data_IF_627238192325
#
_entry.id   IF_627238192325
#
_cell.length_a   1.000
_cell.length_b   1.000
_cell.length_c   1.000
_cell.angle_alpha   90.00
_cell.angle_beta   90.00
_cell.angle_gamma   90.00
#
_symmetry.space_group_name_H-M   'P 1'
#
loop_
_entity.id
_entity.type
_entity.pdbx_description
1 polymer ?
#
# COMPACT_ATOMS: atom_id res chain seq x y z
N UNK A 1 22.09 -0.02 22.43
CA UNK A 1 20.83 1.33 23.18
C UNK A 1 21.02 1.28 24.68
N UNK A 2 20.95 2.38 25.21
CA UNK A 2 20.99 3.10 26.71
C UNK A 2 20.20 3.32 27.23
N UNK A 3 19.07 2.71 26.61
CA UNK A 3 17.56 3.49 27.33
C UNK A 3 17.82 3.38 28.98
N UNK A 4 17.66 1.97 29.63
CA UNK A 4 17.84 1.71 31.00
C UNK A 4 18.48 2.99 31.97
N UNK A 5 19.61 3.06 31.47
CA UNK A 5 20.95 4.08 32.05
C UNK A 5 20.43 5.49 31.57
N UNK A 6 19.77 6.17 30.93
CA UNK A 6 19.77 7.44 30.10
C UNK A 6 18.35 7.66 31.24
N UNK A 7 17.75 6.70 30.78
CA UNK A 7 15.92 6.94 31.57
C UNK A 7 15.59 6.58 32.82
N UNK A 8 15.93 5.78 33.47
CA UNK A 8 15.84 4.95 34.93
C UNK A 8 16.96 4.71 35.76
N UNK A 9 18.10 4.53 35.46
CA UNK A 9 18.88 4.51 36.28
C UNK A 9 18.86 5.46 37.34
N UNK A 10 18.19 6.74 37.39
CA UNK A 10 18.56 7.90 37.88
C UNK A 10 17.33 7.86 39.25
N UNK A 11 16.39 6.53 38.73
CA UNK A 11 14.94 6.51 39.56
C UNK A 11 15.68 5.44 40.87
N UNK A 12 16.25 4.54 40.51
CA UNK A 12 16.32 3.70 41.34
C UNK A 12 17.04 4.48 42.94
N UNK A 13 17.87 5.24 43.15
CA UNK A 13 18.51 6.23 43.87
C UNK A 13 16.92 6.17 44.83
N UNK A 14 16.21 6.70 44.51
CA UNK A 14 14.87 7.71 45.41
C UNK A 14 13.84 6.55 45.42
N UNK A 15 13.62 5.31 44.32
CA UNK A 15 12.81 4.27 44.97
C UNK A 15 13.16 3.07 46.16
N UNK A 16 14.47 2.97 46.14
CA UNK A 16 15.11 2.58 46.92
C UNK A 16 14.67 3.43 48.57
N UNK A 17 15.42 4.55 48.76
CA UNK A 17 15.16 4.87 49.89
C UNK A 17 13.71 5.21 50.55
N UNK A 18 12.55 5.90 49.49
CA UNK A 18 11.33 5.46 49.74
C UNK A 18 10.72 4.45 49.94
N UNK A 19 10.94 3.03 49.49
CA UNK A 19 11.24 1.63 49.91
C UNK A 19 11.44 1.62 51.50
N UNK A 20 12.45 1.97 51.71
CA UNK A 20 12.97 2.29 52.84
C UNK A 20 12.00 2.91 54.23
N UNK A 21 12.30 3.75 53.39
CA UNK A 21 11.08 4.41 54.35
C UNK A 21 10.17 4.29 54.88
N UNK A 22 9.18 3.97 53.77
CA UNK A 22 8.15 3.41 53.55
C UNK A 22 8.01 2.26 54.75
N UNK A 23 8.52 1.56 54.86
CA UNK A 23 8.89 0.21 55.60
C UNK A 23 9.62 0.50 57.27
N UNK A 24 10.02 1.75 57.31
CA UNK A 24 10.66 2.59 58.84
C UNK A 24 12.20 1.26 59.01
N UNK A 25 12.83 1.12 57.78
CA UNK A 25 13.94 1.10 58.20
C UNK A 25 15.32 1.37 57.62
N UNK A 26 16.49 1.29 58.50
CA UNK A 26 17.28 2.05 58.84
C UNK A 26 18.50 1.44 57.73
N UNK A 27 18.81 2.60 57.36
CA UNK A 27 20.28 2.01 56.45
C UNK A 27 21.14 0.88 57.22
N UNK A 28 21.48 0.73 57.77
CA UNK A 28 21.98 -0.76 58.55
C UNK A 28 21.49 -2.00 57.95
N UNK A 29 20.18 -1.83 57.97
CA UNK A 29 19.37 -3.24 57.96
C UNK A 29 19.24 -3.38 56.37
N UNK A 30 19.98 -2.37 55.82
CA UNK A 30 20.32 -2.63 54.17
C UNK A 30 21.43 -3.03 53.89
N UNK A 31 22.36 -3.49 55.09
CA UNK A 31 24.14 -3.36 54.86
C UNK A 31 24.84 -2.63 55.53
N UNK A 32 25.63 -2.34 54.82
CA UNK A 32 26.60 -0.78 55.35
C UNK A 32 25.97 -0.26 55.16
N UNK A 33 25.94 0.73 56.54
CA UNK A 33 24.91 2.04 55.92
C UNK A 33 25.81 3.20 55.45
N UNK A 34 26.93 3.07 55.61
CA UNK A 34 28.05 3.85 54.35
C UNK A 34 27.31 3.93 53.06
N UNK A 35 27.48 2.43 52.52
CA UNK A 35 27.37 1.95 51.34
C UNK A 35 26.07 2.27 50.67
N UNK A 36 25.14 1.84 51.39
CA UNK A 36 23.61 2.15 51.56
C UNK A 36 23.40 3.78 51.18
N UNK A 37 23.87 4.68 51.81
CA UNK A 37 24.14 5.82 51.70
C UNK A 37 24.28 6.90 50.45
N UNK A 38 25.38 6.05 50.17
CA UNK A 38 26.12 6.33 48.85
C UNK A 38 24.80 5.75 47.25
N UNK A 39 24.38 4.86 48.05
CA UNK A 39 23.39 4.63 46.85
C UNK A 39 22.16 5.43 46.95
N UNK A 40 21.84 5.51 47.95
CA UNK A 40 20.31 6.73 47.93
C UNK A 40 20.71 7.77 47.16
N UNK A 41 22.02 8.56 47.50
CA UNK A 41 22.83 9.64 46.51
C UNK A 41 23.00 9.47 45.15
N UNK A 42 22.94 8.06 44.78
CA UNK A 42 22.97 8.09 43.41
C UNK A 42 24.29 8.50 42.82
N UNK A 43 25.44 7.92 44.00
CA UNK A 43 26.99 7.83 43.89
C UNK A 43 27.72 6.65 43.61
N UNK A 44 26.90 5.93 43.73
CA UNK A 44 27.08 4.04 43.71
C UNK A 44 25.80 3.43 43.32
N UNK A 45 26.05 2.47 42.10
CA UNK A 45 24.91 1.45 41.98
C UNK A 45 24.77 0.36 42.59
N UNK A 46 23.14 -0.22 42.82
CA UNK A 46 22.35 -0.97 43.91
C UNK A 46 23.51 -1.93 43.88
N UNK A 47 23.70 -2.78 44.90
CA UNK A 47 23.99 -4.24 44.81
C UNK A 47 23.24 -5.34 44.89
N UNK A 48 23.50 -6.37 44.53
CA UNK A 48 22.42 -7.90 44.39
C UNK A 48 22.66 -7.99 45.98
N UNK A 49 23.01 -7.37 47.22
CA UNK A 49 23.31 -7.76 49.22
C UNK A 49 22.21 -6.75 48.98
N UNK A 50 22.00 -5.23 48.85
CA UNK A 50 21.35 -4.48 49.09
C UNK A 50 19.50 -4.58 48.22
N UNK A 51 19.33 -5.45 47.03
CA UNK A 51 18.01 -5.52 46.30
C UNK A 51 17.65 -7.18 47.63
N UNK A 52 18.46 -8.28 47.96
CA UNK A 52 18.13 -9.26 48.84
C UNK A 52 17.79 -8.43 50.55
N UNK A 53 18.35 -8.14 50.83
CA UNK A 53 17.99 -7.14 52.30
C UNK A 53 17.03 -6.27 51.75
N UNK A 54 16.16 -5.58 51.09
CA UNK A 54 15.37 -5.06 50.82
C UNK A 54 14.09 -5.93 50.30
N UNK A 55 13.84 -7.29 49.33
CA UNK A 55 13.17 -7.83 49.18
C UNK A 55 12.94 -8.58 50.78
N UNK A 56 13.43 -9.37 51.27
CA UNK A 56 13.50 -9.85 52.62
C UNK A 56 12.91 -8.80 53.65
N UNK A 57 13.21 -7.74 53.75
CA UNK A 57 12.19 -6.85 54.35
C UNK A 57 11.17 -6.42 54.42
N UNK A 58 10.56 -6.41 53.22
CA UNK A 58 9.79 -5.20 52.69
C UNK A 58 8.85 -6.62 52.02
N UNK A 59 9.03 -7.49 51.55
CA UNK A 59 8.45 -8.64 50.54
C UNK A 59 8.49 -7.94 49.01
N UNK A 60 8.74 -6.93 48.80
CA UNK A 60 9.14 -6.44 47.57
C UNK A 60 9.22 -7.03 46.44
N UNK A 61 9.15 -7.54 45.11
CA UNK A 61 9.92 -7.91 44.37
C UNK A 61 10.78 -7.31 43.88
N UNK A 62 12.27 -8.21 43.08
CA UNK A 62 13.38 -7.47 42.88
C UNK A 62 13.08 -6.40 41.27
N UNK A 63 12.01 -6.94 40.34
CA UNK A 63 11.68 -6.41 39.04
C UNK A 63 11.18 -4.94 39.84
N UNK A 64 10.11 -4.96 40.90
CA UNK A 64 9.74 -3.74 41.15
C UNK A 64 10.31 -2.93 41.74
N UNK A 65 11.68 -3.21 42.43
CA UNK A 65 12.49 -2.67 43.18
C UNK A 65 13.62 -1.95 41.95
N UNK A 66 13.74 -2.12 40.77
CA UNK A 66 14.57 -2.16 39.79
C UNK A 66 14.02 -0.93 39.03
N UNK A 67 12.76 -1.84 38.03
CA UNK A 67 12.01 -1.39 37.18
C UNK A 67 11.06 -0.19 37.34
N UNK A 68 10.17 -0.72 38.72
CA UNK A 68 9.06 -0.02 39.36
C UNK A 68 8.06 -0.83 38.37
N UNK A 69 6.95 0.13 38.20
CA UNK A 69 5.85 -0.19 37.16
C UNK A 69 6.36 -1.08 36.21
N UNK A 70 6.35 -2.65 36.07
CA UNK A 70 6.95 -3.67 34.87
C UNK A 70 6.48 -2.86 33.59
N UNK A 71 5.40 -2.93 33.55
CA UNK A 71 4.12 -2.84 32.16
C UNK A 71 4.38 -1.12 31.77
N UNK A 72 4.53 -0.39 32.77
CA UNK A 72 5.03 1.32 32.53
C UNK A 72 6.00 1.13 31.76
N UNK A 73 7.43 0.53 32.73
CA UNK A 73 9.01 0.43 32.42
C UNK A 73 8.86 -0.45 30.58
N UNK A 74 7.87 -1.48 30.34
CA UNK A 74 7.82 -1.45 29.06
C UNK A 74 7.00 -0.57 27.70
N UNK A 75 5.99 -0.51 28.21
CA UNK A 75 5.32 0.41 27.44
C UNK A 75 6.09 1.58 26.86
N UNK A 76 6.85 2.68 28.17
CA UNK A 76 7.96 3.50 27.59
C UNK A 76 9.18 3.32 26.73
N UNK A 77 10.01 1.82 27.06
CA UNK A 77 10.63 1.54 26.37
C UNK A 77 9.99 0.75 24.87
N UNK A 78 9.31 0.32 24.79
CA UNK A 78 8.57 0.27 22.98
C UNK A 78 8.43 1.31 22.16
N UNK A 79 7.13 2.78 23.45
CA UNK A 79 7.40 4.02 22.62
C UNK A 79 8.94 4.48 22.56
N UNK A 80 9.92 4.55 23.24
CA UNK A 80 10.91 5.25 22.59
C UNK A 80 11.76 4.36 21.71
N UNK A 81 11.66 3.10 21.55
CA UNK A 81 11.83 2.17 20.50
C UNK A 81 11.24 2.34 18.88
N UNK A 82 9.93 2.65 19.38
CA UNK A 82 8.86 2.61 18.40
C UNK A 82 8.96 4.16 17.58
N UNK A 83 9.35 5.23 18.14
CA UNK A 83 9.61 6.60 17.82
C UNK A 83 10.77 6.78 16.81
N UNK A 84 11.42 5.71 17.06
CA UNK A 84 12.38 5.68 16.34
C UNK A 84 12.12 5.73 14.49
N UNK A 85 10.78 5.50 14.60
CA UNK A 85 10.46 5.25 12.78
C UNK A 85 10.42 6.77 12.32
N UNK A 86 10.37 7.94 13.51
CA UNK A 86 10.05 8.93 12.95
C UNK A 86 11.63 9.64 12.04
N UNK A 87 12.57 9.25 12.45
CA UNK A 87 13.92 9.79 11.85
C UNK A 87 14.02 8.76 10.81
N UNK A 88 15.20 9.38 9.99
CA UNK A 88 15.50 8.81 8.79
C UNK A 88 16.07 7.93 8.87
N UNK A 89 16.40 6.40 8.04
CA UNK A 89 16.78 5.14 8.11
C UNK A 89 18.12 5.30 8.72
N UNK A 90 18.67 4.39 9.51
CA UNK A 90 19.87 5.28 10.83
C UNK A 90 20.61 4.11 9.78
N UNK A 91 20.52 3.19 9.12
CA UNK A 91 21.34 2.21 8.37
C UNK A 91 22.09 3.18 6.96
N UNK A 92 21.48 4.33 6.44
CA UNK A 92 21.09 5.07 5.20
C UNK A 92 22.19 6.16 5.18
N UNK A 93 21.78 6.74 6.45
CA UNK A 93 22.68 7.96 6.89
C UNK A 93 23.91 8.19 7.77
N UNK A 94 24.67 9.18 7.77
CA UNK A 94 26.06 9.79 8.39
C UNK A 94 25.75 9.34 9.62
N UNK A 95 26.50 8.57 10.54
CA UNK A 95 26.44 9.05 11.94
C UNK A 95 26.01 9.93 12.90
N UNK A 96 27.23 10.91 12.26
CA UNK A 96 27.09 12.14 13.03
C UNK A 96 25.74 12.97 12.85
N UNK A 97 24.63 12.71 11.78
CA UNK A 97 23.19 12.86 11.95
C UNK A 97 22.63 13.09 13.48
N UNK A 98 22.75 12.02 13.99
CA UNK A 98 21.97 12.22 15.05
C UNK A 98 23.10 11.54 16.35
N UNK A 99 22.89 12.37 17.26
CA UNK A 99 24.07 12.29 18.83
C UNK A 99 23.31 10.97 19.25
N UNK A 100 22.53 10.23 19.35
CA UNK A 100 21.57 9.35 19.76
C UNK A 100 21.97 7.69 19.18
N UNK A 101 22.77 8.19 17.72
CA UNK A 101 23.46 6.89 16.98
C UNK A 101 23.95 5.71 17.58
N UNK A 102 23.25 4.23 17.94
CA UNK A 102 24.03 3.15 18.33
C UNK A 102 23.63 1.88 17.38
N UNK A 103 24.59 1.10 17.04
CA UNK A 103 24.67 0.30 16.39
C UNK A 103 23.01 -0.95 16.80
N UNK A 104 22.59 -0.53 17.67
CA UNK A 104 21.53 -1.46 18.40
C UNK A 104 20.50 -0.79 17.80
N UNK A 105 20.63 0.28 17.79
CA UNK A 105 19.12 1.25 17.42
C UNK A 105 19.09 1.15 15.84
N UNK A 106 19.88 0.53 14.98
CA UNK A 106 19.79 0.38 13.66
C UNK A 106 18.44 -0.80 13.14
N UNK A 107 18.76 -1.72 14.56
CA UNK A 107 18.11 -3.17 14.20
C UNK A 107 16.75 -3.10 14.73
N UNK A 108 16.77 -1.93 16.05
CA UNK A 108 15.39 -1.67 16.68
C UNK A 108 14.72 -0.89 15.48
N UNK A 109 15.29 -0.03 15.52
CA UNK A 109 14.49 0.72 14.17
C UNK A 109 13.57 -0.08 13.00
N UNK A 110 14.67 -0.95 12.45
CA UNK A 110 14.32 -2.04 11.24
C UNK A 110 13.17 -2.98 11.53
N UNK A 111 12.99 -3.39 12.97
CA UNK A 111 11.63 -3.75 12.90
C UNK A 111 10.73 -3.05 13.52
N UNK A 112 10.48 -1.65 14.21
CA UNK A 112 9.63 -1.00 14.00
C UNK A 112 9.09 -0.24 12.93
N UNK A 113 9.90 0.42 11.71
CA UNK A 113 9.68 0.40 10.37
C UNK A 113 8.75 -0.75 9.61
N UNK A 114 9.38 -2.00 9.99
CA UNK A 114 8.65 -3.17 9.25
C UNK A 114 6.85 -3.35 9.93
N UNK A 115 7.06 -2.85 10.73
CA UNK A 115 5.53 -2.93 12.22
C UNK A 115 4.79 -1.70 11.53
N UNK A 116 5.30 -0.41 11.36
CA UNK A 116 4.80 0.36 11.17
C UNK A 116 4.36 0.81 9.69
N UNK A 117 4.89 -0.24 8.78
CA UNK A 117 3.40 -0.62 7.48
C UNK A 117 2.81 -0.85 7.63
N UNK A 118 1.86 -1.17 8.99
CA UNK A 118 0.45 -1.53 8.55
C UNK A 118 0.04 -0.67 8.43
N UNK A 119 0.36 0.74 8.65
CA UNK A 119 -0.37 1.68 8.29
C UNK A 119 -0.23 2.38 7.10
N UNK A 120 -1.39 2.61 6.36
CA UNK A 120 -1.18 3.12 5.09
C UNK A 120 -0.60 4.68 5.00
N UNK A 121 -1.22 5.40 5.72
CA UNK A 121 -1.02 6.79 6.05
C UNK A 121 0.68 7.19 6.31
N UNK A 122 1.18 6.22 7.22
CA UNK A 122 2.54 6.45 7.53
C UNK A 122 3.72 5.77 6.44
N UNK A 123 3.23 4.83 5.67
CA UNK A 123 3.85 4.61 4.13
C UNK A 123 3.43 5.58 3.44
N UNK A 124 2.72 6.55 2.94
CA UNK A 124 2.37 7.62 2.11
C UNK A 124 3.24 8.65 2.35
N UNK A 125 3.38 9.15 4.02
CA UNK A 125 4.03 10.29 4.29
C UNK A 125 5.71 9.93 5.04
N UNK A 126 5.77 9.26 4.87
CA UNK A 126 6.71 8.17 5.25
C UNK A 126 7.80 8.30 3.65
N UNK A 127 7.53 8.06 2.85
CA UNK A 127 8.29 8.10 1.03
C UNK A 127 8.20 9.47 1.17
N UNK A 128 7.26 10.46 1.33
CA UNK A 128 7.69 11.88 1.17
C UNK A 128 8.90 11.96 1.64
N UNK A 129 8.32 11.92 2.86
CA UNK A 129 9.81 12.53 4.00
C UNK A 129 10.77 12.22 3.77
N UNK A 130 11.22 10.58 3.06
CA UNK A 130 12.40 10.10 2.53
C UNK A 130 13.06 11.08 1.37
N UNK A 131 12.22 11.31 0.52
CA UNK A 131 11.90 12.43 -0.39
C UNK A 131 11.89 13.74 0.18
N UNK A 132 12.39 14.04 0.97
CA UNK A 132 11.77 15.93 1.19
C UNK A 132 13.93 16.12 1.91
N UNK A 133 14.32 17.30 2.21
CA UNK A 133 15.40 17.10 3.02
C UNK A 133 15.17 17.17 4.60
N UNK A 134 13.86 16.83 5.37
CA UNK A 134 13.69 16.52 6.48
C UNK A 134 14.44 15.70 7.51
N UNK A 135 14.76 15.95 8.50
CA UNK A 135 15.40 14.61 9.20
C UNK A 135 14.56 14.34 10.20
N UNK A 136 13.49 14.81 10.80
CA UNK A 136 12.84 13.94 11.76
C UNK A 136 11.53 14.11 11.23
N UNK A 137 10.24 13.36 11.24
CA UNK A 137 9.22 13.40 10.65
C UNK A 137 8.23 14.12 11.96
N UNK A 138 7.36 14.78 11.33
CA UNK A 138 6.76 16.03 12.21
C UNK A 138 5.33 14.94 12.88
N UNK A 139 5.05 15.49 14.13
CA UNK A 139 3.65 14.61 14.75
C UNK A 139 2.50 15.30 14.97
N UNK A 140 1.65 15.28 15.03
CA UNK A 140 0.19 15.31 16.04
C UNK A 140 -0.82 14.42 16.31
N UNK A 141 -1.40 14.54 17.69
CA UNK A 141 -2.90 13.47 17.42
C UNK A 141 -3.98 14.30 16.83
N UNK A 142 -4.24 13.41 16.13
CA UNK A 142 -5.52 13.90 15.05
C UNK A 142 -6.70 14.10 16.23
N UNK A 143 -6.62 13.49 16.85
CA UNK A 143 -7.94 14.29 18.55
C UNK A 143 -7.80 15.26 18.67
N UNK A 144 -6.32 15.97 18.57
CA UNK A 144 -5.72 17.55 19.13
C UNK A 144 -6.05 18.61 18.12
N UNK A 145 -5.91 18.07 16.59
CA UNK A 145 -6.80 18.74 15.39
C UNK A 145 -8.33 19.44 15.59
N UNK A 146 -8.22 20.36 16.85
CA UNK A 146 -9.56 20.61 17.15
C UNK A 146 -9.43 21.70 16.87
N UNK A 147 -10.03 22.85 16.38
CA UNK A 147 -10.39 24.22 16.67
C UNK A 147 -11.47 24.97 17.90
N UNK A 148 -10.35 25.87 18.55
CA UNK A 148 -11.06 25.89 20.06
C UNK A 148 -11.58 27.33 19.62
N UNK A 149 -12.53 28.19 19.92
CA UNK A 149 -12.80 29.72 20.17
C UNK A 149 -12.64 30.11 21.37
N UNK A 150 -11.77 31.23 22.07
CA UNK A 150 -11.40 31.73 22.98
C UNK A 150 -11.74 33.51 22.95
N UNK A 151 -12.75 33.72 23.47
CA UNK A 151 -13.10 35.16 22.95
C UNK A 151 -13.73 35.15 21.27
N UNK A 152 -12.52 36.40 20.46
CA UNK A 152 -13.01 36.46 19.32
C UNK A 152 -11.86 35.88 17.99
N UNK A 153 -10.70 35.14 19.58
CA UNK A 153 -10.16 34.45 18.42
C UNK A 153 -10.33 32.58 18.30
N UNK A 154 -9.44 32.38 17.31
CA UNK A 154 -9.42 30.70 17.06
C UNK A 154 -8.08 30.09 17.48
N UNK A 155 -8.34 29.30 18.18
CA UNK A 155 -7.07 28.45 17.97
C UNK A 155 -6.74 27.04 18.23
N UNK A 156 -5.98 26.08 17.28
CA UNK A 156 -6.38 24.83 16.92
C UNK A 156 -5.72 24.16 18.11
N UNK A 157 -5.86 22.81 18.76
CA UNK A 157 -5.09 22.63 19.83
C UNK A 157 -3.76 21.92 19.63
N UNK A 158 -3.50 21.54 18.47
CA UNK A 158 -2.45 20.68 17.94
C UNK A 158 -1.81 21.93 16.55
N UNK A 159 -1.89 22.74 16.45
CA UNK A 159 -1.41 23.89 15.93
C UNK A 159 -1.05 25.31 16.28
N UNK A 160 -1.97 25.96 16.74
CA UNK A 160 -1.71 26.87 17.08
C UNK A 160 -0.52 27.73 18.46
N UNK A 161 -0.20 25.92 18.88
CA UNK A 161 1.09 26.27 20.10
C UNK A 161 2.13 25.32 19.90
N UNK A 162 2.63 25.36 18.24
CA UNK A 162 3.98 24.96 18.09
C UNK A 162 4.86 26.17 17.36
N UNK A 163 5.88 25.74 17.60
CA UNK A 163 7.13 27.27 17.11
C UNK A 163 7.05 26.69 16.17
N UNK A 164 6.81 25.86 14.83
CA UNK A 164 7.15 25.72 14.11
C UNK A 164 5.77 25.44 12.82
N UNK A 165 5.25 25.61 11.53
CA UNK A 165 3.94 25.25 10.66
C UNK A 165 4.35 23.48 10.56
N UNK A 166 3.56 23.09 10.69
CA UNK A 166 2.77 21.20 10.30
C UNK A 166 3.13 21.36 8.91
N UNK A 167 4.17 20.00 8.65
CA UNK A 167 4.48 20.07 7.04
C UNK A 167 3.41 18.69 6.72
N UNK A 168 2.29 18.90 5.57
CA UNK A 168 0.63 17.87 5.66
C UNK A 168 1.58 16.98 5.21
N UNK A 169 2.56 16.91 4.35
CA UNK A 169 3.00 15.90 3.31
C UNK A 169 4.30 15.21 3.70
N UNK A 170 4.40 15.45 5.03
CA UNK A 170 5.63 13.92 6.28
C UNK A 170 4.82 14.12 7.38
N UNK A 171 3.80 15.02 7.91
CA UNK A 171 3.48 14.27 9.17
C UNK A 171 2.50 13.44 9.46
N UNK A 172 2.33 12.33 10.61
CA UNK A 172 1.57 10.93 11.02
C UNK A 172 1.23 11.31 12.36
N UNK A 173 0.60 10.78 12.42
CA UNK A 173 -0.39 10.44 13.87
C UNK A 173 0.46 9.19 14.81
N UNK A 174 1.27 9.71 15.22
CA UNK A 174 2.73 8.54 15.62
C UNK A 174 1.54 7.99 17.59
N UNK A 175 1.12 8.55 17.94
CA UNK A 175 -0.01 8.28 19.01
C UNK A 175 -1.37 7.55 18.90
N UNK A 176 -1.75 7.62 17.51
CA UNK A 176 -2.28 6.37 17.44
C UNK A 176 -2.10 5.29 17.04
N UNK A 177 -1.11 5.57 16.53
CA UNK A 177 0.07 3.98 15.89
C UNK A 177 0.20 3.41 17.44
N UNK A 178 0.90 4.20 17.76
CA UNK A 178 1.69 3.71 18.99
C UNK A 178 0.51 2.59 19.93
N UNK A 179 -0.63 3.93 20.71
CA UNK A 179 -1.86 2.79 21.20
C UNK A 179 -2.30 1.61 20.66
N UNK A 180 -2.55 1.93 19.20
CA UNK A 180 -2.94 0.48 18.45
C UNK A 180 -2.14 -0.55 18.53
N UNK A 181 -0.64 -0.53 18.39
CA UNK A 181 0.52 -1.13 18.74
C UNK A 181 0.32 -2.12 19.99
N UNK A 182 0.48 -0.89 20.59
CA UNK A 182 0.87 -1.12 22.21
C UNK A 182 -0.28 -2.49 22.83
N UNK A 183 -1.43 -1.69 22.28
CA UNK A 183 -2.82 -2.50 23.04
C UNK A 183 -2.48 -4.04 22.10
N UNK A 184 -2.23 -4.26 21.15
CA UNK A 184 -1.62 -5.70 19.99
C UNK A 184 -0.14 -6.06 21.06
N UNK A 185 0.30 -5.65 21.42
CA UNK A 185 1.45 -6.43 21.45
C UNK A 185 1.58 -5.92 22.97
N UNK A 186 2.02 -4.98 23.97
CA UNK A 186 1.99 -5.10 24.85
C UNK A 186 2.19 -6.33 26.11
N UNK A 187 0.89 -6.89 26.03
CA UNK A 187 0.96 -8.39 26.85
C UNK A 187 2.16 -9.46 26.54
N UNK A 188 2.23 -9.03 25.30
CA UNK A 188 3.39 -10.20 24.53
C UNK A 188 4.38 -9.70 25.51
N UNK A 189 5.19 -8.21 25.19
CA UNK A 189 6.22 -8.04 25.32
C UNK A 189 6.34 -7.86 26.94
N UNK A 190 5.24 -7.74 27.81
CA UNK A 190 5.59 -7.35 29.49
C UNK A 190 5.83 -9.05 29.43
N UNK A 191 5.32 -10.19 29.35
CA UNK A 191 5.50 -11.51 29.36
C UNK A 191 7.16 -11.69 28.80
N UNK A 192 7.21 -11.21 27.59
CA UNK A 192 8.45 -11.90 27.15
C UNK A 192 9.46 -11.35 27.42
N UNK A 193 9.35 -9.61 28.37
CA UNK A 193 10.83 -9.56 29.11
C UNK A 193 10.79 -9.66 29.99
N UNK A 194 9.76 -10.38 31.12
CA UNK A 194 9.95 -11.23 32.31
C UNK A 194 10.37 -12.43 32.10
N UNK A 195 10.62 -12.79 31.05
CA UNK A 195 11.02 -14.47 30.92
C UNK A 195 12.52 -14.11 30.95
N UNK A 196 12.21 -13.39 29.50
CA UNK A 196 14.06 -13.01 28.94
C UNK A 196 15.27 -12.07 29.54
N UNK A 197 14.59 -11.32 30.39
CA UNK A 197 15.39 -10.06 31.15
C UNK A 197 15.22 -10.20 31.96
N UNK A 198 14.50 -10.42 32.79
CA UNK A 198 14.18 -10.56 34.46
C UNK A 198 14.54 -11.77 35.31
N UNK A 199 13.96 -12.54 34.61
CA UNK A 199 14.22 -14.05 34.89
C UNK A 199 16.66 -14.18 34.77
N UNK A 200 16.69 -13.52 33.71
CA UNK A 200 17.89 -13.62 33.72
C UNK A 200 19.10 -13.10 34.35
N UNK A 201 18.47 -11.61 34.52
CA UNK A 201 18.74 -10.64 35.77
C UNK A 201 18.51 -10.93 37.08
N UNK A 202 17.97 -11.72 37.90
CA UNK A 202 17.20 -12.24 39.07
C UNK A 202 17.47 -13.14 39.03
N UNK A 203 18.21 -14.39 38.53
CA UNK A 203 18.44 -15.50 38.94
C UNK A 203 18.69 -16.04 40.02
N UNK A 204 18.42 -16.44 40.63
CA UNK A 204 18.83 -17.14 42.22
C UNK A 204 19.78 -18.16 42.65
N UNK A 205 20.76 -17.42 43.74
CA UNK A 205 21.68 -18.96 43.82
C UNK A 205 20.86 -19.43 45.13
N UNK A 206 21.47 -21.12 45.90
CA UNK A 206 20.87 -21.46 46.83
C UNK A 206 20.81 -20.60 48.13
N UNK A 207 21.04 -19.68 48.06
CA UNK A 207 20.65 -18.62 49.25
C UNK A 207 19.70 -17.73 49.00
N UNK A 208 18.74 -17.97 47.57
CA UNK A 208 17.67 -16.48 47.27
C UNK A 208 18.33 -15.15 47.01
N UNK A 209 19.74 -15.16 46.63
CA UNK A 209 20.59 -14.01 46.74
C UNK A 209 20.54 -13.85 44.77
N UNK A 210 20.07 -12.85 44.53
CA UNK A 210 19.96 -12.32 43.04
C UNK A 210 21.77 -12.39 42.34
N UNK A 211 22.14 -13.61 41.90
CA UNK A 211 23.69 -13.89 41.36
C UNK A 211 24.30 -13.60 40.46
N UNK A 212 23.27 -13.25 39.43
CA UNK A 212 23.21 -12.55 38.14
C UNK A 212 23.19 -11.39 38.42
N UNK A 213 22.37 -10.46 39.67
CA UNK A 213 22.05 -9.35 39.11
C UNK A 213 23.77 -8.32 39.16
N UNK A 214 23.78 -7.22 37.87
CA UNK A 214 24.70 -6.09 37.88
C UNK A 214 23.57 -5.11 37.17
N UNK A 215 23.69 -4.04 37.64
CA UNK A 215 22.88 -2.65 36.91
C UNK A 215 23.74 -2.52 35.46
N UNK A 216 25.17 -2.48 35.53
CA UNK A 216 25.23 -2.81 34.25
C UNK A 216 24.87 -3.35 32.94
N UNK A 217 24.75 -4.50 33.55
CA UNK A 217 23.77 -5.77 32.81
C UNK A 217 22.66 -6.07 31.83
N UNK A 218 21.79 -4.48 32.37
CA UNK A 218 20.35 -4.42 32.46
C UNK A 218 20.21 -4.02 30.78
N UNK A 219 20.80 -2.69 30.41
CA UNK A 219 20.95 -2.33 29.09
C UNK A 219 21.57 -3.24 27.65
N UNK A 220 22.50 -4.18 28.12
CA UNK A 220 22.74 -5.43 27.40
C UNK A 220 21.96 -6.34 26.93
N UNK A 221 21.08 -6.84 28.57
CA UNK A 221 20.08 -7.88 28.72
C UNK A 221 18.71 -7.14 27.15
N UNK A 222 18.54 -6.16 27.83
CA UNK A 222 17.58 -5.42 26.87
C UNK A 222 17.40 -5.29 25.59
N UNK A 223 19.04 -4.79 25.21
CA UNK A 223 19.33 -4.88 23.53
C UNK A 223 19.26 -5.70 23.19
N UNK A 224 19.44 -7.77 24.19
CA UNK A 224 19.89 -8.98 23.31
C UNK A 224 18.36 -9.43 23.32
N UNK A 225 17.28 -9.27 23.90
CA UNK A 225 16.43 -9.59 24.05
C UNK A 225 15.44 -8.80 22.90
N UNK A 226 15.20 -7.63 22.88
CA UNK A 226 14.74 -7.29 21.41
C UNK A 226 15.33 -7.69 20.45
N UNK A 227 16.56 -8.01 20.38
CA UNK A 227 17.11 -8.73 19.07
C UNK A 227 16.75 -10.29 18.81
N UNK A 228 16.90 -10.82 19.79
CA UNK A 228 16.82 -12.52 20.01
C UNK A 228 15.01 -12.93 19.95
N UNK A 229 14.17 -11.95 20.40
CA UNK A 229 13.14 -12.04 20.60
C UNK A 229 11.95 -11.36 20.14
N UNK A 230 11.76 -9.93 20.54
CA UNK A 230 10.87 -8.85 19.89
C UNK A 230 11.37 -8.76 18.31
N UNK A 231 12.40 -8.68 17.38
CA UNK A 231 12.64 -8.31 16.36
C UNK A 231 12.53 -9.82 15.11
N UNK A 232 12.56 -11.00 15.58
CA UNK A 232 12.46 -12.14 15.48
C UNK A 232 11.66 -13.01 15.44
N UNK A 233 10.78 -12.80 16.19
CA UNK A 233 9.70 -13.66 16.86
C UNK A 233 7.88 -13.16 17.44
N UNK A 234 8.51 -11.83 17.99
CA UNK A 234 7.22 -11.22 18.37
C UNK A 234 6.57 -10.08 17.45
N UNK A 235 7.12 -9.27 16.98
CA UNK A 235 6.58 -8.66 15.76
C UNK A 235 6.34 -9.23 14.37
N UNK A 236 7.61 -10.22 14.12
CA UNK A 236 7.08 -10.73 12.86
C UNK A 236 5.70 -11.76 12.74
N UNK A 237 5.45 -12.53 14.11
CA UNK A 237 4.17 -13.26 14.08
C UNK A 237 2.95 -11.76 14.18
N UNK A 238 3.30 -10.98 14.98
CA UNK A 238 1.69 -9.65 14.90
C UNK A 238 1.96 -9.07 13.23
N UNK A 239 2.81 -9.18 12.75
CA UNK A 239 3.06 -9.09 10.78
C UNK A 239 2.26 -10.01 10.29
N UNK A 240 2.43 -11.60 10.83
CA UNK A 240 1.86 -12.33 9.76
C UNK A 240 0.31 -12.01 10.03
N UNK A 241 -0.14 -12.15 11.56
CA UNK A 241 -1.57 -12.07 11.75
C UNK A 241 -2.24 -10.84 10.91
N UNK A 242 -1.73 -9.36 11.04
CA UNK A 242 -1.66 -8.25 10.26
C UNK A 242 -2.25 -8.55 8.96
N UNK A 243 -1.27 -8.64 8.07
CA UNK A 243 -1.39 -9.48 6.91
C UNK A 243 -2.59 -10.44 6.33
N UNK A 244 -3.17 -11.19 7.33
CA UNK A 244 -4.04 -11.97 7.10
C UNK A 244 -5.52 -10.98 7.37
N UNK A 245 -5.29 -10.03 8.26
CA UNK A 245 -6.71 -9.10 8.34
C UNK A 245 -6.75 -8.09 7.75
N UNK A 246 -7.91 -8.02 6.83
CA UNK A 246 -8.34 -7.22 5.29
C UNK A 246 -7.78 -5.74 5.49
N UNK A 247 -8.43 -5.33 6.91
CA UNK A 247 -7.74 -3.75 7.45
C UNK A 247 -6.57 -3.07 7.50
N UNK A 248 -5.91 -4.12 8.42
CA UNK A 248 -4.41 -3.63 8.48
C UNK A 248 -3.82 -4.12 7.01
N UNK A 249 -3.53 -5.31 6.23
CA UNK A 249 -3.14 -5.96 5.49
C UNK A 249 -3.35 -4.47 4.10
N UNK A 250 -4.14 -3.46 4.49
CA UNK A 250 -4.40 -2.09 3.35
C UNK A 250 -2.90 -1.39 3.39
N UNK A 251 -2.14 -1.53 4.52
CA UNK A 251 -1.08 -0.64 4.73
C UNK A 251 0.30 -1.00 4.03
N UNK A 252 0.30 -3.25 4.40
CA UNK A 252 1.01 -3.34 3.44
C UNK A 252 0.96 -3.23 1.69
N UNK A 253 -0.70 -3.53 1.35
CA UNK A 253 -0.57 -2.86 0.15
C UNK A 253 0.05 -1.92 -0.12
N UNK A 254 -0.50 -0.44 0.15
CA UNK A 254 0.11 0.36 0.42
C UNK A 254 1.73 0.87 0.13
N UNK A 255 1.99 -0.12 1.13
CA UNK A 255 3.55 0.08 1.15
C UNK A 255 4.22 -0.66 -0.16
N UNK A 256 3.65 -2.26 -0.94
CA UNK A 256 4.12 -2.25 -1.86
C UNK A 256 3.60 -2.02 -2.96
N UNK A 257 2.45 -1.21 -3.44
CA UNK A 257 1.94 -0.03 -4.55
C UNK A 257 3.67 0.83 -4.92
N UNK A 258 3.62 1.69 -3.21
CA UNK A 258 4.87 2.42 -3.37
C UNK A 258 6.45 2.30 -3.49
N UNK A 259 6.53 0.76 -3.20
CA UNK A 259 8.14 0.66 -3.32
C UNK A 259 8.37 -0.31 -4.45
N UNK A 260 7.49 -1.14 -4.83
CA UNK A 260 7.14 -2.11 -6.12
C UNK A 260 6.97 -1.79 -7.33
N UNK A 261 5.78 -0.78 -7.20
CA UNK A 261 5.33 -0.55 -8.83
C UNK A 261 5.22 0.50 -9.25
N UNK A 262 5.37 1.69 -8.53
CA UNK A 262 5.19 3.44 -8.85
C UNK A 262 6.86 3.12 -8.94
N UNK A 263 7.02 4.32 -9.88
CA UNK A 263 8.44 4.70 -10.29
C UNK A 263 8.41 5.94 -10.72
N UNK A 264 9.85 6.41 -9.66
CA UNK A 264 10.33 7.79 -9.75
C UNK A 264 10.95 7.93 -11.34
N UNK A 265 11.08 9.48 -11.51
CA UNK A 265 12.29 9.84 -12.14
C UNK A 265 12.44 8.92 -13.43
N UNK A 266 11.16 8.45 -14.04
CA UNK A 266 10.52 8.19 -15.47
C UNK A 266 11.50 9.03 -16.34
N UNK A 267 12.04 9.39 -17.65
CA UNK A 267 12.45 9.70 -18.33
C UNK A 267 11.30 10.42 -19.27
N UNK A 268 11.19 11.34 -19.14
CA UNK A 268 9.80 12.35 -19.88
C UNK A 268 9.68 11.54 -21.27
N UNK A 269 8.99 11.50 -22.26
CA UNK A 269 8.72 11.02 -23.59
C UNK A 269 8.82 11.96 -24.27
N UNK A 270 9.92 12.26 -25.29
CA UNK A 270 10.39 13.33 -26.19
C UNK A 270 9.26 12.79 -27.49
N UNK A 271 8.51 11.89 -27.54
CA UNK A 271 7.76 11.67 -28.79
C UNK A 271 6.22 11.80 -28.05
N UNK A 272 5.77 12.80 -28.94
CA UNK A 272 3.93 13.03 -28.76
C UNK A 272 3.01 12.24 -29.23
N UNK A 273 3.62 11.12 -30.21
CA UNK A 273 2.85 10.41 -31.34
C UNK A 273 3.44 9.09 -31.50
N UNK A 274 2.61 7.45 -31.91
CA UNK A 274 3.16 6.81 -32.05
C UNK A 274 2.68 6.08 -33.42
N UNK A 275 3.24 5.19 -33.97
CA UNK A 275 2.64 4.54 -35.56
C UNK A 275 1.77 3.70 -35.02
N UNK A 276 0.11 4.04 -35.34
CA UNK A 276 -0.57 2.40 -35.53
C UNK A 276 -0.73 1.76 -36.39
N UNK A 277 -0.54 0.73 -36.46
CA UNK A 277 -0.80 -0.11 -37.27
C UNK A 277 -2.47 -0.52 -37.47
N UNK A 278 -2.96 0.23 -38.33
CA UNK A 278 -4.42 -0.76 -38.22
C UNK A 278 -4.57 -1.22 -40.00
N UNK A 279 -4.65 -2.82 -39.82
CA UNK A 279 -4.86 -4.06 -40.68
C UNK A 279 -6.81 -4.31 -40.40
N UNK A 280 -7.28 -4.97 -41.81
CA UNK A 280 -8.25 -5.55 -41.70
C UNK A 280 -8.43 -6.59 -43.05
N UNK A 281 -8.70 -7.64 -43.00
CA UNK A 281 -8.48 -8.59 -44.31
C UNK A 281 -9.89 -8.36 -44.58
N UNK A 282 -9.89 -8.69 -46.24
CA UNK A 282 -10.78 -8.71 -46.91
C UNK A 282 -11.82 -9.66 -46.31
N UNK A 283 -13.59 -9.35 -46.27
CA UNK A 283 -14.18 -9.91 -46.35
C UNK A 283 -15.39 -10.10 -47.31
N UNK A 284 -16.16 -11.07 -47.22
CA UNK A 284 -17.30 -11.00 -48.09
C UNK A 284 -18.90 -10.73 -47.38
N UNK A 285 -19.18 -9.36 -47.61
CA UNK A 285 -20.21 -9.23 -46.70
C UNK A 285 -21.45 -9.36 -47.57
N UNK A 286 -22.40 -9.20 -47.20
CA UNK A 286 -23.87 -8.79 -47.87
C UNK A 286 -24.60 -7.91 -47.51
N UNK A 287 -25.22 -7.09 -48.21
CA UNK A 287 -26.86 -6.40 -48.21
C UNK A 287 -28.06 -6.89 -48.73
N UNK A 288 -29.22 -7.09 -47.70
CA UNK A 288 -30.28 -7.90 -48.59
C UNK A 288 -31.39 -6.63 -48.67
N UNK A 289 -31.68 -6.09 -49.55
CA UNK A 289 -32.42 -5.43 -49.84
C UNK A 289 -33.99 -5.62 -50.50
N UNK A 290 -35.05 -5.28 -49.26
CA UNK A 290 -36.18 -6.19 -49.51
C UNK A 290 -37.09 -5.20 -50.06
N UNK A 291 -37.22 -4.76 -51.15
CA UNK A 291 -37.97 -3.74 -51.98
C UNK A 291 -39.22 -4.79 -52.30
N UNK A 292 -40.02 -4.89 -51.99
CA UNK A 292 -41.13 -5.49 -52.46
C UNK A 292 -42.19 -5.92 -53.56
N UNK A 293 -41.25 -6.09 -54.83
CA UNK A 293 -42.20 -5.89 -55.65
C UNK A 293 -41.67 -6.57 -56.99
N UNK A 294 -40.71 -7.47 -57.03
CA UNK A 294 -40.45 -8.67 -57.56
C UNK A 294 -41.05 -9.74 -57.92
N UNK A 295 -41.14 -10.19 -59.09
CA UNK A 295 -42.21 -11.12 -58.81
C UNK A 295 -40.99 -12.73 -58.30
N UNK A 296 -40.45 -12.79 -57.04
CA UNK A 296 -39.79 -13.68 -56.65
C UNK A 296 -40.17 -15.17 -56.60
N UNK A 297 -39.79 -16.41 -57.19
CA UNK A 297 -39.79 -17.68 -56.83
C UNK A 297 -39.58 -18.05 -55.66
N UNK A 298 -40.67 -18.02 -54.76
CA UNK A 298 -40.79 -18.75 -52.88
C UNK A 298 -40.11 -19.60 -52.75
N UNK A 299 -40.01 -20.96 -53.75
CA UNK A 299 -39.22 -21.79 -53.79
C UNK A 299 -37.83 -21.84 -53.71
N UNK A 300 -37.17 -21.17 -54.66
CA UNK A 300 -35.96 -20.77 -54.89
C UNK A 300 -35.23 -19.38 -53.77
N UNK A 301 -36.23 -18.91 -53.49
CA UNK A 301 -35.77 -17.81 -52.75
C UNK A 301 -35.50 -18.66 -51.25
N UNK A 302 -36.56 -19.61 -50.61
CA UNK A 302 -35.94 -20.20 -49.61
C UNK A 302 -34.84 -21.44 -49.92
N UNK A 303 -34.38 -21.58 -51.05
CA UNK A 303 -33.74 -22.59 -51.11
C UNK A 303 -32.42 -21.67 -50.94
N UNK A 304 -32.22 -20.33 -51.44
CA UNK A 304 -30.54 -19.83 -51.29
C UNK A 304 -30.72 -19.00 -49.87
N UNK A 305 -31.86 -19.12 -49.38
CA UNK A 305 -31.64 -18.43 -48.07
C UNK A 305 -31.26 -19.97 -47.20
N UNK A 306 -31.86 -21.46 -47.08
CA UNK A 306 -31.59 -22.58 -46.75
C UNK A 306 -29.70 -22.70 -46.82
N UNK A 307 -29.48 -22.91 -48.03
CA UNK A 307 -27.82 -22.97 -48.14
C UNK A 307 -26.93 -21.57 -47.60
N UNK A 308 -27.23 -20.16 -47.86
CA UNK A 308 -27.04 -19.17 -46.75
C UNK A 308 -26.58 -20.04 -45.24
N UNK A 309 -27.85 -19.89 -44.76
CA UNK A 309 -28.11 -20.48 -43.34
C UNK A 309 -26.34 -21.47 -43.09
N UNK A 310 -27.00 -22.26 -44.13
CA UNK A 310 -26.29 -23.61 -44.08
C UNK A 310 -24.55 -23.02 -44.16
N UNK A 311 -23.88 -22.01 -44.81
CA UNK A 311 -22.52 -21.63 -45.22
C UNK A 311 -22.33 -20.81 -43.58
N UNK A 312 -23.01 -20.38 -42.96
CA UNK A 312 -23.27 -19.51 -41.96
C UNK A 312 -23.05 -20.37 -40.89
N UNK A 313 -23.50 -21.54 -40.52
CA UNK A 313 -23.63 -22.48 -39.84
C UNK A 313 -22.42 -22.93 -39.36
N UNK A 314 -21.71 -23.43 -41.01
CA UNK A 314 -20.37 -24.60 -41.05
C UNK A 314 -19.18 -23.22 -40.82
N UNK A 315 -19.37 -21.89 -41.01
CA UNK A 315 -18.45 -21.25 -40.83
C UNK A 315 -17.89 -20.71 -42.15
N UNK A 316 -18.27 -20.94 -43.40
CA UNK A 316 -17.45 -20.79 -44.70
C UNK A 316 -18.22 -19.36 -44.82
N UNK A 317 -17.20 -18.73 -45.97
CA UNK A 317 -17.43 -17.64 -46.51
C UNK A 317 -18.80 -17.47 -47.56
N UNK A 318 -19.76 -16.35 -47.68
CA UNK A 318 -20.20 -16.09 -48.02
C UNK A 318 -20.61 -16.31 -49.87
N UNK A 319 -19.51 -15.44 -50.35
CA UNK A 319 -18.99 -15.61 -51.58
C UNK A 319 -19.03 -17.02 -52.36
N UNK A 320 -18.99 -18.25 -51.66
CA UNK A 320 -19.29 -19.95 -52.16
C UNK A 320 -20.42 -19.88 -52.43
N UNK A 321 -21.78 -19.01 -52.43
CA UNK A 321 -23.52 -19.25 -52.86
C UNK A 321 -22.68 -18.93 -54.25
N UNK A 322 -21.88 -18.40 -55.57
CA UNK A 322 -21.76 -18.01 -56.13
C UNK A 322 -21.26 -19.60 -56.91
N UNK A 323 -20.76 -20.28 -56.66
CA UNK A 323 -20.75 -21.55 -56.85
C UNK A 323 -22.04 -22.36 -57.39
N UNK A 324 -22.92 -21.98 -57.14
CA UNK A 324 -24.40 -22.56 -57.30
C UNK A 324 -25.34 -21.55 -58.04
N UNK A 325 -25.08 -20.30 -57.50
CA UNK A 325 -26.08 -19.46 -57.86
C UNK A 325 -25.35 -18.42 -58.79
N UNK A 326 -25.90 -17.29 -60.00
CA UNK A 326 -25.39 -16.38 -60.90
C UNK A 326 -25.40 -15.24 -59.89
N UNK A 327 -24.69 -14.20 -60.36
CA UNK A 327 -25.03 -13.11 -59.75
C UNK A 327 -26.21 -12.06 -59.97
N UNK A 328 -27.22 -12.82 -61.05
CA UNK A 328 -28.19 -12.29 -61.18
C UNK A 328 -29.78 -12.46 -60.45
N UNK A 329 -29.31 -14.25 -60.34
CA UNK A 329 -29.83 -14.88 -59.49
C UNK A 329 -30.23 -14.36 -58.29
N UNK A 330 -29.01 -14.03 -57.90
CA UNK A 330 -28.85 -13.81 -56.00
C UNK A 330 -29.40 -11.97 -56.25
N UNK A 331 -29.21 -11.30 -57.11
CA UNK A 331 -29.48 -9.61 -57.12
C UNK A 331 -31.07 -9.78 -57.10
N UNK A 332 -31.48 -10.52 -57.57
CA UNK A 332 -33.33 -10.56 -58.71
C UNK A 332 -33.92 -10.94 -57.01
N UNK A 333 -33.25 -11.58 -56.05
CA UNK A 333 -33.70 -11.66 -54.97
C UNK A 333 -33.15 -10.95 -53.73
N UNK A 334 -32.59 -10.23 -54.06
CA UNK A 334 -32.24 -8.67 -53.29
C UNK A 334 -30.99 -9.34 -52.40
N UNK A 335 -30.31 -10.16 -53.06
CA UNK A 335 -29.25 -10.22 -52.37
C UNK A 335 -28.03 -9.74 -53.08
N UNK A 336 -27.11 -8.71 -52.40
CA UNK A 336 -25.90 -8.53 -53.18
C UNK A 336 -24.54 -8.72 -52.29
N UNK A 337 -23.58 -9.73 -52.63
CA UNK A 337 -22.52 -9.98 -51.73
C UNK A 337 -21.67 -8.85 -52.54
N UNK A 338 -20.83 -8.62 -51.21
CA UNK A 338 -19.45 -7.61 -51.53
C UNK A 338 -18.74 -8.10 -50.75
N UNK A 339 -17.60 -8.11 -51.52
CA UNK A 339 -15.75 -8.61 -51.28
C UNK A 339 -14.78 -6.96 -50.83
N UNK A 340 -14.92 -6.88 -49.82
CA UNK A 340 -13.81 -5.76 -49.39
C UNK A 340 -12.72 -5.73 -50.07
N UNK A 341 -11.64 -4.88 -49.66
CA UNK A 341 -10.23 -4.80 -50.05
C UNK A 341 -9.58 -5.37 -48.29
N UNK A 342 -8.49 -5.64 -48.60
CA UNK A 342 -7.26 -5.97 -47.62
C UNK A 342 -6.71 -4.52 -47.41
N UNK A 343 -6.84 -4.07 -45.99
CA UNK A 343 -6.89 -2.63 -45.82
C UNK A 343 -5.60 -2.93 -44.53
N UNK A 344 -4.03 -2.27 -44.98
CA UNK A 344 -3.40 -1.83 -44.10
C UNK A 344 -2.92 -0.44 -44.22
N UNK A 345 -2.63 0.18 -42.95
CA UNK A 345 -2.49 1.80 -42.88
C UNK A 345 -1.52 1.87 -41.56
N UNK A 346 -0.45 2.54 -41.95
CA UNK A 346 0.17 3.25 -40.84
C UNK A 346 -0.54 4.83 -40.37
N UNK A 347 -1.04 5.04 -39.17
CA UNK A 347 -1.29 6.39 -39.01
C UNK A 347 -0.48 6.71 -37.42
N UNK A 348 0.10 7.99 -37.49
CA UNK A 348 0.50 8.40 -36.37
C UNK A 348 -0.60 9.05 -35.56
N UNK A 349 -0.48 8.66 -34.32
CA UNK A 349 -1.31 8.96 -33.15
C UNK A 349 -1.04 9.24 -31.88
N UNK A 350 -1.78 10.44 -31.56
CA UNK A 350 -0.88 11.21 -30.33
C UNK A 350 -1.22 10.15 -29.18
N UNK A 351 -0.24 10.32 -27.90
CA UNK A 351 -0.68 9.71 -26.95
C UNK A 351 -1.65 9.45 -25.90
N UNK A 352 -2.34 10.95 -26.34
CA UNK A 352 -3.64 11.10 -25.63
C UNK A 352 -4.90 10.52 -26.49
N UNK A 353 -4.67 10.71 -27.88
CA UNK A 353 -5.74 9.90 -28.52
C UNK A 353 -5.21 8.31 -28.08
N UNK A 354 -4.07 7.46 -28.13
CA UNK A 354 -4.46 6.51 -27.46
C UNK A 354 -4.66 6.04 -26.16
N UNK A 355 -4.64 7.06 -25.28
CA UNK A 355 -5.25 6.59 -23.78
C UNK A 355 -6.51 6.61 -23.90
N UNK A 356 -7.11 8.03 -24.54
CA UNK A 356 -8.69 8.11 -24.35
C UNK A 356 -9.53 6.85 -25.13
N UNK A 357 -8.98 6.13 -26.14
CA UNK A 357 -9.10 5.01 -26.19
C UNK A 357 -9.10 3.69 -25.24
N UNK A 358 -8.14 3.42 -24.66
CA UNK A 358 -7.59 2.18 -24.14
C UNK A 358 -8.16 2.56 -22.59
N UNK A 359 -8.29 4.05 -22.43
CA UNK A 359 -8.99 4.17 -21.16
C UNK A 359 -10.71 4.11 -21.27
N UNK A 360 -11.38 4.26 -22.43
CA UNK A 360 -12.69 4.08 -22.54
C UNK A 360 -13.30 2.66 -21.79
N UNK A 361 -14.31 2.91 -20.96
CA UNK A 361 -15.20 1.89 -20.89
C UNK A 361 -15.48 0.41 -21.65
N UNK A 362 -15.51 1.22 -22.51
CA UNK A 362 -16.01 0.45 -23.94
C UNK A 362 -14.82 -0.13 -24.73
N UNK A 363 -13.68 0.29 -24.50
CA UNK A 363 -12.71 0.23 -25.87
C UNK A 363 -12.06 -1.62 -25.43
N UNK A 364 -12.72 -2.08 -24.59
CA UNK A 364 -12.88 -3.84 -24.50
C UNK A 364 -13.95 -4.41 -23.62
N UNK A 365 -14.39 -5.38 -24.05
CA UNK A 365 -15.53 -6.23 -24.11
C UNK A 365 -15.55 -7.20 -22.96
N UNK A 366 -16.05 -7.15 -21.55
CA UNK A 366 -16.29 -8.32 -20.78
C UNK A 366 -16.29 -9.11 -21.22
N UNK A 367 -15.72 -10.90 -20.81
CA UNK A 367 -15.93 -11.69 -21.25
C UNK A 367 -17.89 -11.95 -21.14
N UNK A 368 -18.77 -11.89 -21.81
CA UNK A 368 -20.39 -12.03 -21.38
C UNK A 368 -20.37 -13.66 -21.67
N UNK A 369 -21.98 -14.32 -20.81
CA UNK A 369 -22.79 -15.41 -21.57
C UNK A 369 -23.05 -15.17 -22.72
N UNK A 370 -23.35 -16.09 -23.13
CA UNK A 370 -23.96 -15.98 -24.81
C UNK A 370 -25.16 -15.00 -25.08
N UNK A 371 -26.25 -15.22 -23.75
CA UNK A 371 -27.37 -15.17 -23.52
C UNK A 371 -27.33 -13.54 -23.34
N UNK A 372 -26.13 -12.68 -22.85
CA UNK A 372 -26.25 -11.34 -21.92
C UNK A 372 -25.60 -10.69 -23.67
N UNK A 373 -24.98 -11.15 -24.59
CA UNK A 373 -24.73 -10.68 -25.78
C UNK A 373 -25.63 -9.23 -26.49
N UNK A 374 -25.35 -8.14 -26.23
CA UNK A 374 -26.34 -7.03 -26.55
C UNK A 374 -25.03 -6.35 -28.12
N UNK A 375 -25.97 -5.81 -28.91
CA UNK A 375 -25.63 -5.71 -29.98
C UNK A 375 -25.56 -4.16 -29.26
N UNK A 376 -24.28 -3.57 -29.16
CA UNK A 376 -23.49 -2.38 -28.98
C UNK A 376 -23.45 -1.33 -30.07
N UNK A 377 -23.77 -0.35 -29.94
CA UNK A 377 -23.63 0.56 -31.29
C UNK A 377 -21.91 0.89 -31.04
N UNK A 378 -22.05 1.04 -32.19
CA UNK A 378 -20.31 1.49 -32.80
C UNK A 378 -19.78 3.00 -31.84
N UNK A 379 -18.92 2.87 -31.07
CA UNK A 379 -18.58 4.33 -30.53
C UNK A 379 -16.82 4.41 -31.47
N UNK A 380 -16.81 6.31 -31.41
CA UNK A 380 -15.90 6.52 -31.72
C UNK A 380 -15.27 7.59 -31.06
N UNK A 381 -13.87 8.06 -31.23
CA UNK A 381 -13.29 8.85 -30.42
C UNK A 381 -14.01 10.53 -30.90
N UNK A 382 -13.59 11.55 -30.55
CA UNK A 382 -13.71 12.93 -31.06
C UNK A 382 -13.24 13.01 -31.61
N UNK A 383 -11.52 12.75 -32.37
CA UNK A 383 -10.70 12.46 -33.54
C UNK A 383 -11.19 11.96 -34.80
N UNK A 384 -11.51 10.45 -34.28
CA UNK A 384 -12.11 9.85 -35.28
C UNK A 384 -13.25 9.64 -35.84
N UNK A 385 -14.06 10.52 -34.87
CA UNK A 385 -15.64 11.01 -35.81
C UNK A 385 -15.09 12.29 -36.66
N UNK A 386 -13.88 13.40 -36.60
CA UNK A 386 -13.86 14.25 -37.23
C UNK A 386 -13.16 13.67 -38.65
N UNK A 387 -12.04 12.03 -38.10
CA UNK A 387 -11.68 11.21 -39.27
C UNK A 387 -12.69 10.65 -40.89
N UNK A 388 -13.87 10.31 -39.91
CA UNK A 388 -15.25 9.62 -40.19
C UNK A 388 -15.77 10.61 -41.54
N UNK A 389 -16.61 11.59 -41.10
CA UNK A 389 -16.64 12.50 -41.10
C UNK A 389 -16.05 13.34 -42.36
N UNK A 390 -14.76 13.82 -42.33
CA UNK A 390 -13.98 14.26 -43.25
C UNK A 390 -14.11 13.46 -44.69
N UNK A 391 -13.63 12.09 -44.53
CA UNK A 391 -13.49 10.91 -45.61
C UNK A 391 -15.11 10.89 -46.23
N UNK A 392 -16.01 11.06 -45.47
CA UNK A 392 -17.50 10.43 -45.88
C UNK A 392 -17.72 11.89 -46.54
N UNK A 393 -17.05 12.99 -46.78
CA UNK A 393 -17.61 14.44 -47.52
C UNK A 393 -16.54 14.12 -49.01
N UNK A 394 -15.86 13.47 -49.15
CA UNK A 394 -15.15 13.36 -50.07
C UNK A 394 -16.07 12.52 -51.28
N UNK A 395 -17.14 11.82 -50.79
CA UNK A 395 -18.46 11.23 -51.47
C UNK A 395 -17.58 9.75 -51.88
N UNK A 396 -17.43 9.13 -50.56
CA UNK A 396 -17.11 7.55 -50.67
C UNK A 396 -18.39 6.71 -50.87
N UNK A 397 -18.28 5.35 -51.05
CA UNK A 397 -19.83 4.29 -50.96
C UNK A 397 -19.87 3.91 -50.12
N UNK A 398 -21.21 3.59 -49.94
CA UNK A 398 -21.82 3.13 -48.57
C UNK A 398 -20.93 1.88 -47.91
N UNK A 399 -20.52 1.01 -48.48
CA UNK A 399 -19.23 0.04 -48.25
C UNK A 399 -18.34 0.41 -47.67
N UNK A 400 -17.68 1.48 -48.55
CA UNK A 400 -16.26 2.03 -48.46
C UNK A 400 -16.33 2.91 -46.49
N UNK A 401 -18.10 3.58 -46.45
CA UNK A 401 -18.43 3.86 -45.34
C UNK A 401 -18.17 3.13 -44.10
N UNK A 402 -18.78 1.77 -44.26
CA UNK A 402 -19.36 0.52 -43.40
C UNK A 402 -17.27 0.46 -42.69
N UNK A 403 -16.40 -0.38 -43.78
CA UNK A 403 -14.97 -0.17 -43.93
C UNK A 403 -14.79 0.72 -42.89
N UNK A 404 -14.98 1.63 -43.14
CA UNK A 404 -14.06 3.04 -42.35
C UNK A 404 -14.60 3.22 -41.46
N UNK A 405 -16.20 2.81 -40.78
CA UNK A 405 -16.49 2.76 -39.45
C UNK A 405 -16.05 1.82 -38.70
N UNK A 406 -15.65 0.48 -39.22
CA UNK A 406 -15.19 -0.60 -38.53
C UNK A 406 -14.00 -0.46 -38.28
N UNK A 407 -12.71 0.56 -39.33
CA UNK A 407 -11.67 0.53 -38.69
C UNK A 407 -11.60 1.51 -37.30
N UNK A 408 -12.09 2.72 -37.45
CA UNK A 408 -12.29 3.53 -36.27
C UNK A 408 -13.06 3.23 -35.31
N UNK A 409 -13.98 2.04 -34.98
CA UNK A 409 -14.33 2.08 -33.69
C UNK A 409 -13.33 1.57 -32.54
N UNK A 410 -13.79 1.78 -31.59
CA UNK A 410 -13.04 1.94 -29.89
C UNK A 410 -12.68 0.98 -29.58
N UNK A 411 -13.82 -0.34 -30.09
CA UNK A 411 -13.69 -1.64 -29.52
C UNK A 411 -12.55 -2.18 -30.14
N UNK A 412 -11.41 -2.10 -29.36
CA UNK A 412 -10.47 -3.24 -29.35
C UNK A 412 -10.34 -4.57 -29.93
N UNK A 413 -11.43 -5.31 -28.97
CA UNK A 413 -12.09 -6.55 -29.67
C UNK A 413 -12.35 -6.96 -30.28
N UNK A 414 -12.84 -5.65 -31.53
CA UNK A 414 -13.70 -6.41 -33.03
C UNK A 414 -12.14 -6.96 -33.78
N UNK A 415 -12.53 -8.40 -33.85
CA UNK A 415 -12.21 -9.27 -34.40
C UNK A 415 -11.50 -9.37 -35.70
N UNK A 416 -12.50 -8.10 -36.82
CA UNK A 416 -12.31 -7.68 -37.95
C UNK A 416 -11.00 -6.71 -38.60
N UNK A 417 -10.47 -6.15 -36.73
CA UNK A 417 -10.28 -5.23 -37.36
C UNK A 417 -8.42 -5.19 -36.15
N UNK A 418 -7.18 -5.78 -37.03
CA UNK A 418 -6.38 -6.47 -36.15
C UNK A 418 -5.75 -4.60 -36.01
N UNK A 419 -5.43 -3.82 -35.09
CA UNK A 419 -4.87 -2.78 -34.05
C UNK A 419 -3.32 -3.01 -33.63
N UNK A 420 -1.82 -2.49 -33.46
CA UNK A 420 -1.18 -2.52 -33.08
C UNK A 420 0.20 -1.66 -33.04
N UNK A 421 0.68 -1.44 -31.85
CA UNK A 421 1.33 -0.29 -32.20
C UNK A 421 2.75 -1.03 -32.19
N UNK A 422 3.68 -0.81 -33.24
CA UNK A 422 5.04 -1.39 -33.54
C UNK A 422 6.00 -0.96 -32.28
N UNK A 423 6.99 -1.61 -31.82
CA UNK A 423 7.76 -2.60 -30.94
C UNK A 423 7.26 -1.44 -29.66
N UNK A 424 5.89 -1.91 -29.28
CA UNK A 424 5.29 -1.66 -28.11
C UNK A 424 6.29 -2.46 -26.87
N UNK A 425 6.41 -3.11 -26.96
CA UNK A 425 7.05 -4.67 -25.93
C UNK A 425 8.88 -4.61 -25.67
N UNK A 426 9.25 -3.92 -27.08
CA UNK A 426 10.51 -4.10 -27.56
C UNK A 426 11.51 -2.86 -27.47
N UNK A 427 11.24 -2.34 -28.30
CA UNK A 427 12.04 -0.95 -28.74
C UNK A 427 11.41 0.38 -28.51
N UNK A 428 10.26 0.35 -27.98
CA UNK A 428 9.47 1.76 -28.08
C UNK A 428 9.47 2.47 -26.15
N UNK A 429 10.68 2.46 -25.98
CA UNK A 429 10.69 2.54 -24.38
C UNK A 429 9.81 3.98 -23.94
N UNK A 430 9.77 4.25 -25.13
CA UNK A 430 8.94 6.19 -24.69
C UNK A 430 7.39 5.45 -24.58
N UNK A 431 6.83 4.71 -25.05
CA UNK A 431 5.70 4.00 -24.80
C UNK A 431 5.07 3.64 -23.54
N UNK A 432 6.43 3.02 -22.98
CA UNK A 432 6.27 2.14 -21.77
C UNK A 432 6.52 3.17 -20.72
N UNK A 433 7.94 4.61 -20.99
CA UNK A 433 7.63 5.58 -19.95
C UNK A 433 6.31 5.89 -19.84
N UNK A 434 5.73 6.72 -20.69
CA UNK A 434 4.32 7.35 -20.58
C UNK A 434 3.27 6.24 -20.25
N UNK A 435 3.44 5.17 -20.50
CA UNK A 435 1.99 3.95 -19.81
C UNK A 435 2.79 3.79 -18.43
N UNK A 436 3.85 3.97 -17.62
CA UNK A 436 4.47 3.85 -16.47
C UNK A 436 4.03 5.15 -15.79
N UNK A 437 4.16 6.35 -16.41
CA UNK A 437 3.93 8.50 -15.85
C UNK A 437 1.84 8.03 -15.85
N UNK A 438 1.68 7.28 -16.32
CA UNK A 438 -0.14 7.46 -16.15
C UNK A 438 -0.23 5.84 -15.17
N UNK A 439 0.28 4.94 -15.71
CA UNK A 439 -0.22 4.04 -14.38
C UNK A 439 0.40 4.61 -12.68
N UNK A 440 1.53 5.03 -12.56
CA UNK A 440 2.09 6.16 -11.19
C UNK A 440 0.81 7.17 -10.83
N UNK A 441 -0.16 7.75 -11.73
CA UNK A 441 -1.07 8.32 -11.39
C UNK A 441 -1.97 7.42 -10.91
N UNK A 442 -2.29 6.68 -11.48
CA UNK A 442 -3.44 5.86 -10.47
C UNK A 442 -2.88 5.35 -9.59
N UNK A 443 -1.88 4.82 -9.77
CA UNK A 443 -1.14 3.84 -8.02
C UNK A 443 -1.62 4.82 -7.18
N UNK A 444 -0.96 6.28 -7.48
CA UNK A 444 -1.10 7.07 -6.19
C UNK A 444 -2.80 7.38 -5.87
N UNK A 445 -3.57 7.25 -6.58
CA UNK A 445 -4.66 7.52 -6.28
C UNK A 445 -5.20 6.46 -5.80
N UNK A 446 -5.03 5.08 -5.49
CA UNK A 446 -5.73 3.86 -5.66
C UNK A 446 -4.83 4.23 -3.72
N UNK A 447 -3.29 4.14 -3.46
CA UNK A 447 -3.04 4.67 -2.29
C UNK A 447 -3.55 5.20 -1.63
N UNK A 448 -3.69 6.68 -2.16
CA UNK A 448 -4.87 7.11 -0.97
C UNK A 448 -6.25 6.95 -0.70
N UNK A 449 -7.24 6.09 -1.54
CA UNK A 449 -8.17 5.51 -1.76
C UNK A 449 -7.62 4.72 -0.53
N UNK A 450 -7.26 3.72 -0.50
CA UNK A 450 -7.11 3.28 0.48
C UNK A 450 -6.30 3.53 1.56
N UNK A 451 -5.67 4.45 1.97
CA UNK A 451 -5.57 5.28 2.90
C UNK A 451 -6.90 5.68 4.06
N UNK A 452 -7.69 6.18 2.92
CA UNK A 452 -9.30 6.79 3.71
C UNK A 452 -9.74 5.68 4.07
N UNK A 453 -9.79 4.74 3.58
CA UNK A 453 -10.94 3.40 3.87
C UNK A 453 -10.29 3.03 5.18
N UNK A 454 -8.57 2.86 5.17
CA UNK A 454 -8.24 2.30 6.35
C UNK A 454 -8.29 3.02 7.73
N UNK A 455 -8.27 3.83 7.63
CA UNK A 455 -8.14 5.57 8.78
C UNK A 455 -9.62 5.82 9.46
N UNK A 456 -10.81 5.50 7.81
CA UNK A 456 -12.24 5.72 8.50
C UNK A 456 -12.28 4.37 9.46
N UNK A 457 -12.15 3.12 8.99
CA UNK A 457 -12.29 1.93 9.51
C UNK A 457 -11.44 1.37 10.79
N UNK A 458 -10.55 2.32 11.02
CA UNK A 458 -9.47 2.59 12.54
C UNK A 458 -10.22 3.22 13.86
N UNK A 459 -10.54 4.35 13.20
CA UNK A 459 -11.73 5.01 14.10
C UNK A 459 -12.78 4.27 14.69
N UNK A 460 -13.64 3.36 13.98
CA UNK A 460 -14.23 2.42 14.53
C UNK A 460 -14.02 1.39 15.12
N UNK A 461 -13.28 1.28 15.56
CA UNK A 461 -11.88 -0.16 16.33
C UNK A 461 -12.46 0.25 17.71
N UNK A 462 -12.83 -0.52 18.96
CA UNK A 462 -13.11 -0.25 20.40
C UNK A 462 -11.23 -0.92 20.52
N UNK A 463 -10.77 -0.59 21.79
CA UNK A 463 -9.87 -1.08 22.33
C UNK A 463 -9.66 -2.62 22.63
N UNK A 464 -10.86 -2.77 23.29
CA UNK A 464 -11.47 -4.28 24.11
C UNK A 464 -11.24 -5.20 22.53
N UNK A 465 -11.76 -4.65 21.27
CA UNK A 465 -11.49 -5.91 19.96
C UNK A 465 -10.41 -5.62 19.56
N UNK A 466 -9.11 -4.73 19.59
CA UNK A 466 -8.05 -4.58 18.92
C UNK A 466 -7.09 -5.45 19.92
N UNK A 467 -7.12 -5.49 21.62
CA UNK A 467 -6.94 -6.61 22.57
C UNK A 467 -7.01 -8.03 22.08
N UNK A 468 -8.16 -8.18 21.48
CA UNK A 468 -9.10 -9.40 21.81
C UNK A 468 -8.40 -10.17 20.42
N UNK A 469 -7.81 -9.09 19.42
CA UNK A 469 -7.26 -9.19 18.14
C UNK A 469 -5.76 -10.00 18.31
N UNK A 470 -4.53 -9.73 19.34
CA UNK A 470 -3.67 -9.77 19.55
C UNK A 470 -3.88 -11.24 19.96
N UNK A 471 -4.61 -11.71 20.68
CA UNK A 471 -4.80 -12.65 21.60
C UNK A 471 -4.27 -14.20 20.42
#
# INVERSE_FOLDING_TARGET
>A
MKFFDENYSQEIPNRIKCLRKKYNLKQSDLGNAGQVSQVEKGKRQVTASILLYLNTQTDSDYKEIIFGDITKFVENMFYHCFSSILFRDLETVDKRMYSFWDDDLISIQSSCLRLSKTFANFNIQRKNFLASDETEMDTFHKKDDIDITVGEKSYNLARSFRTSTINELTVIDFEEMFDILWLMLGDNLIKSFEVNVCDILFELDGNGIPSTFRQENIDPLINKWWYDNVSTEIIPNLIKKLKENPLFNIGFLVDDILERMYKENIPKSYLTSVPLVISKKARSTFSLNVTGSQKIDELKTLQINNDFMKLVSQGKDITDLYQKYSEEELTDIGIRIHKSSDIERIEERTFDEIISWVSNPYATRPIQERSAIQIEPTRFSLEDKKRIEETASQGINDIELIDLVDLYDINLDNTSVSRHIEGLLTNNTQVTHYFQEKLNEELLEMAYSLDKVQQAFIKLLNEEEIRKFAL
#
